data_IF_869248022217
#
_entry.id   IF_869248022217
#
_cell.length_a   1.000
_cell.length_b   1.000
_cell.length_c   1.000
_cell.angle_alpha   90.00
_cell.angle_beta   90.00
_cell.angle_gamma   90.00
#
_symmetry.space_group_name_H-M   'P 1'
#
loop_
_entity.id
_entity.type
_entity.pdbx_description
1 polymer ?
#
# COMPACT_ATOMS: atom_id res chain seq x y z
N UNK A 1 11.19 -13.86 16.79
CA UNK A 1 10.31 -12.39 16.98
C UNK A 1 11.23 -11.73 15.57
N UNK A 2 10.30 -12.23 14.68
CA UNK A 2 10.97 -12.15 13.04
C UNK A 2 10.66 -11.01 12.48
N UNK A 3 11.88 -10.17 12.98
CA UNK A 3 12.52 -8.88 12.47
C UNK A 3 12.21 -9.12 10.99
N UNK A 4 11.36 -9.53 10.04
CA UNK A 4 11.16 -8.89 8.42
C UNK A 4 11.49 -7.76 8.67
N UNK A 5 13.22 -6.73 8.77
CA UNK A 5 13.23 -5.67 8.81
C UNK A 5 12.30 -4.57 7.92
N UNK A 6 11.95 -3.68 8.73
CA UNK A 6 11.05 -2.67 8.00
C UNK A 6 12.32 -1.71 6.24
N UNK A 7 13.81 -2.25 6.74
CA UNK A 7 14.61 -2.43 5.43
C UNK A 7 14.06 -2.69 4.17
N UNK A 8 12.83 -4.25 4.03
CA UNK A 8 12.62 -4.10 2.43
C UNK A 8 11.19 -3.09 2.32
N UNK A 9 10.50 -2.93 3.71
CA UNK A 9 9.20 -1.73 2.98
C UNK A 9 10.32 -0.35 2.63
N UNK A 10 11.35 -0.25 3.27
CA UNK A 10 11.90 1.17 2.83
C UNK A 10 12.13 1.28 0.75
N UNK A 11 11.94 0.17 0.06
CA UNK A 11 11.95 0.05 -1.45
C UNK A 11 10.89 1.06 -1.47
N UNK A 12 9.81 0.97 -0.58
CA UNK A 12 8.46 1.78 -1.02
C UNK A 12 8.04 3.17 -0.46
N UNK A 13 8.70 3.43 -0.11
CA UNK A 13 9.04 4.92 0.45
C UNK A 13 9.07 6.04 -0.71
N UNK A 14 9.97 5.34 -1.89
CA UNK A 14 10.04 5.90 -3.24
C UNK A 14 8.84 5.48 -4.24
N UNK A 15 8.07 4.78 -4.03
CA UNK A 15 6.97 4.34 -4.68
C UNK A 15 5.38 5.67 -5.13
N UNK A 16 5.93 6.68 -3.87
CA UNK A 16 5.02 7.80 -4.38
C UNK A 16 5.09 8.37 -6.05
N UNK A 17 6.09 8.81 -6.04
CA UNK A 17 6.37 9.39 -7.44
C UNK A 17 6.55 8.52 -8.51
N UNK A 18 6.37 7.01 -8.07
CA UNK A 18 6.17 5.84 -9.33
C UNK A 18 5.03 5.79 -9.73
N UNK A 19 3.65 6.07 -8.76
CA UNK A 19 2.36 5.90 -8.96
C UNK A 19 1.77 6.53 -9.69
N UNK A 20 1.00 6.41 -10.63
CA UNK A 20 0.19 7.06 -11.41
C UNK A 20 -1.69 6.58 -10.89
N UNK A 21 -2.41 7.32 -10.56
CA UNK A 21 -3.85 6.90 -10.58
C UNK A 21 -4.35 7.34 -11.51
N UNK A 22 -4.98 6.17 -11.91
CA UNK A 22 -5.78 6.31 -13.49
C UNK A 22 -7.16 6.20 -13.02
N UNK A 23 -8.12 5.82 -11.94
CA UNK A 23 -9.42 6.31 -11.50
C UNK A 23 -9.95 6.12 -10.34
N UNK A 24 -10.88 6.21 -10.22
CA UNK A 24 -11.07 5.54 -8.31
C UNK A 24 -12.75 4.53 -8.56
N UNK A 25 -12.09 3.34 -7.78
CA UNK A 25 -12.44 1.93 -7.60
C UNK A 25 -13.75 2.32 -7.28
N UNK A 26 -13.69 2.83 -5.72
CA UNK A 26 -14.66 2.53 -4.74
C UNK A 26 -14.37 3.35 -3.56
N UNK A 27 -15.43 3.60 -2.74
CA UNK A 27 -14.89 4.32 -1.58
C UNK A 27 -15.64 3.91 -0.58
N UNK A 28 -15.32 3.43 0.84
CA UNK A 28 -15.80 2.77 1.89
C UNK A 28 -15.13 3.54 3.17
N UNK A 29 -15.92 3.05 4.08
CA UNK A 29 -15.87 3.77 5.90
C UNK A 29 -14.08 3.70 5.59
N UNK A 30 -13.15 2.96 5.66
CA UNK A 30 -11.88 3.05 5.68
C UNK A 30 -11.31 4.00 4.72
N UNK A 31 -11.49 4.53 3.89
CA UNK A 31 -11.06 5.16 2.70
C UNK A 31 -11.57 4.78 1.05
N UNK A 32 -10.63 5.39 0.31
CA UNK A 32 -10.94 5.35 -0.76
C UNK A 32 -9.63 4.44 -1.26
N UNK A 33 -10.38 3.72 -2.74
CA UNK A 33 -9.26 2.71 -3.40
C UNK A 33 -9.28 3.49 -5.13
N UNK A 34 -8.20 3.39 -5.23
CA UNK A 34 -7.92 3.87 -7.03
C UNK A 34 -7.41 2.38 -7.51
N UNK A 35 -7.86 2.43 -8.76
CA UNK A 35 -6.79 1.90 -9.79
C UNK A 35 -6.21 3.08 -9.97
N UNK A 36 -4.52 2.60 -10.11
CA UNK A 36 -3.33 2.93 -10.46
C UNK A 36 -2.26 2.09 -11.20
N UNK A 37 -1.06 2.85 -11.48
CA UNK A 37 0.06 1.96 -12.46
C UNK A 37 1.16 2.06 -11.19
N UNK A 38 1.94 1.19 -11.00
CA UNK A 38 3.91 1.71 -10.67
C UNK A 38 4.90 0.52 -11.42
N UNK A 39 5.22 1.98 -11.84
CA UNK A 39 6.61 1.40 -12.60
C UNK A 39 7.36 0.86 -11.96
N UNK A 40 8.03 -0.22 -12.76
CA UNK A 40 9.45 -1.41 -12.03
C UNK A 40 8.65 -1.75 -10.76
N UNK A 41 7.88 -1.71 -10.11
CA UNK A 41 7.10 -2.58 -9.16
C UNK A 41 7.88 -3.81 -8.50
N UNK A 42 7.99 -4.81 -9.90
CA UNK A 42 8.44 -6.48 -10.11
C UNK A 42 9.54 -5.83 -11.26
N UNK A 43 10.39 -6.83 -10.80
CA UNK A 43 12.02 -6.96 -12.06
C UNK A 43 11.23 -7.23 -13.67
N UNK A 44 9.81 -8.29 -13.89
CA UNK A 44 9.69 -8.64 -14.89
C UNK A 44 8.84 -7.71 -15.75
N UNK A 45 8.09 -6.92 -14.94
CA UNK A 45 7.40 -5.85 -15.66
C UNK A 45 7.65 -4.26 -15.26
N UNK A 46 7.68 -3.74 -16.70
CA UNK A 46 7.78 -2.07 -16.53
C UNK A 46 7.31 -1.03 -15.68
N UNK A 47 5.75 -1.91 -15.35
CA UNK A 47 4.65 -1.07 -15.06
C UNK A 47 3.39 -2.22 -15.18
N UNK A 48 3.00 -2.21 -13.26
CA UNK A 48 2.00 -2.86 -12.62
C UNK A 48 0.63 -2.56 -12.77
N UNK A 49 -0.25 -2.73 -12.68
CA UNK A 49 -1.83 -2.28 -12.24
C UNK A 49 -1.86 -2.42 -10.80
N UNK A 50 -1.99 -1.55 -9.97
CA UNK A 50 -2.43 -1.55 -8.31
C UNK A 50 -3.54 -1.35 -8.21
N UNK A 51 -4.09 -1.88 -6.60
CA UNK A 51 -5.14 -0.96 -6.11
C UNK A 51 -4.26 -0.16 -5.28
N UNK A 52 -4.85 1.00 -5.09
CA UNK A 52 -4.34 2.09 -3.69
C UNK A 52 -5.00 2.14 -3.29
N UNK A 53 -5.30 1.44 -2.09
CA UNK A 53 -6.24 2.30 -0.96
C UNK A 53 -5.57 3.68 -0.24
N UNK A 54 -6.41 4.31 -0.36
CA UNK A 54 -5.93 5.70 0.23
C UNK A 54 -6.68 5.42 1.71
N UNK A 55 -5.83 5.78 3.30
CA UNK A 55 -6.87 5.80 4.34
C UNK A 55 -7.09 7.63 4.12
N UNK A 56 -8.14 7.83 5.13
CA UNK A 56 -9.06 9.28 4.86
C UNK A 56 -9.09 10.53 5.76
N UNK A 57 -8.58 9.42 6.80
CA UNK A 57 -8.13 9.88 8.43
C UNK A 57 -7.14 9.78 9.49
N UNK A 58 -6.41 10.65 9.39
CA UNK A 58 -4.85 10.08 10.49
C UNK A 58 -4.85 10.68 12.01
N UNK A 59 -5.79 11.64 11.58
CA UNK A 59 -5.95 12.62 12.90
C UNK A 59 -6.00 11.99 14.38
N UNK A 60 -6.26 11.01 14.09
CA UNK A 60 -6.36 9.76 15.62
C UNK A 60 -4.77 9.14 15.46
N UNK A 61 -3.99 9.03 16.62
CA UNK A 61 -3.35 8.14 17.06
C UNK A 61 -3.84 6.60 16.55
N UNK A 62 -5.01 6.11 17.05
CA UNK A 62 -5.23 4.96 16.56
C UNK A 62 -5.42 4.23 15.45
N UNK A 63 -5.30 5.35 14.20
CA UNK A 63 -6.23 4.82 12.92
C UNK A 63 -4.45 4.81 12.28
N UNK A 64 -3.41 5.43 12.85
CA UNK A 64 -1.97 4.72 12.36
C UNK A 64 -1.61 3.67 13.15
N UNK A 65 -1.97 3.28 14.21
CA UNK A 65 -2.00 1.99 14.81
C UNK A 65 -2.68 1.05 14.33
N UNK A 66 -3.83 1.58 13.64
CA UNK A 66 -4.88 0.05 13.18
C UNK A 66 -3.97 -0.20 11.39
N UNK A 67 -3.79 0.86 10.60
CA UNK A 67 -2.80 1.20 9.49
C UNK A 67 -1.92 -0.13 9.77
N UNK A 68 -0.76 0.53 10.76
CA UNK A 68 0.43 -0.61 11.15
C UNK A 68 -0.03 -2.06 11.23
N UNK A 69 -1.05 -2.33 12.06
CA UNK A 69 -0.96 -3.63 12.18
C UNK A 69 -1.94 -4.13 10.72
N UNK A 70 -2.81 -3.65 10.04
CA UNK A 70 -3.38 -3.95 8.84
C UNK A 70 -2.04 -4.59 7.86
N UNK A 71 -1.25 -3.59 7.88
CA UNK A 71 0.02 -3.94 7.12
C UNK A 71 1.21 -4.87 7.44
N UNK A 72 0.99 -5.11 8.57
CA UNK A 72 2.13 -6.39 9.44
C UNK A 72 1.10 -7.61 8.85
N UNK A 73 -0.14 -7.70 9.11
CA UNK A 73 -1.33 -8.64 8.68
C UNK A 73 -1.17 -9.18 7.76
N UNK A 74 -1.13 -8.34 6.00
CA UNK A 74 -0.89 -8.18 5.03
C UNK A 74 -0.10 -8.96 4.36
N UNK A 75 1.55 -8.03 5.12
CA UNK A 75 2.35 -8.73 5.02
C UNK A 75 3.00 -10.32 5.19
N UNK A 76 2.47 -11.00 5.97
CA UNK A 76 2.36 -12.09 6.39
C UNK A 76 1.34 -13.05 5.72
N UNK A 77 0.52 -12.16 4.70
CA UNK A 77 -0.56 -13.19 3.76
C UNK A 77 0.34 -13.39 2.31
N UNK A 78 0.45 -14.34 1.90
CA UNK A 78 1.20 -14.52 0.86
C UNK A 78 0.47 -16.22 0.24
N UNK A 79 -0.28 -15.63 -0.63
CA UNK A 79 -1.05 -17.00 -1.01
C UNK A 79 -1.74 -16.77 -2.88
N UNK A 80 -1.86 -17.84 -3.36
CA UNK A 80 -2.45 -17.04 -5.00
C UNK A 80 -3.87 -17.09 -4.61
N UNK A 81 -4.90 -17.51 -3.81
CA UNK A 81 -5.32 -16.86 -3.49
C UNK A 81 -6.36 -15.75 -2.94
N UNK A 82 -5.11 -15.30 -2.46
CA UNK A 82 -5.37 -14.30 -2.08
C UNK A 82 -4.59 -12.94 -2.60
N UNK A 83 -5.02 -11.77 -2.11
CA UNK A 83 -4.62 -10.49 -3.32
C UNK A 83 -3.27 -10.17 -2.34
N UNK A 84 -2.76 -9.92 -3.23
CA UNK A 84 -0.70 -9.41 -3.30
C UNK A 84 -0.60 -7.96 -2.66
N UNK A 85 0.25 -8.32 -1.93
CA UNK A 85 -0.08 -6.97 -1.22
C UNK A 85 1.56 -6.54 -1.53
N UNK A 86 1.63 -5.44 -1.85
CA UNK A 86 3.09 -5.02 -2.38
C UNK A 86 3.42 -4.34 -1.20
N UNK A 87 2.68 -3.28 -0.53
CA UNK A 87 3.42 -2.69 0.69
C UNK A 87 2.12 -1.25 0.77
N UNK A 88 3.49 -0.18 1.85
CA UNK A 88 2.43 0.83 2.27
C UNK A 88 3.44 2.16 1.40
N UNK A 89 2.72 3.43 1.35
CA UNK A 89 3.75 4.28 1.09
C UNK A 89 2.98 4.97 2.34
N UNK A 90 4.13 5.61 3.55
CA UNK A 90 3.74 6.60 3.86
C UNK A 90 4.07 8.00 4.15
N UNK A 91 4.51 8.61 2.54
CA UNK A 91 4.85 9.46 2.64
C UNK A 91 3.75 10.45 1.89
N UNK A 92 3.78 11.72 2.35
CA UNK A 92 2.20 13.02 1.78
C UNK A 92 1.47 12.85 2.84
N UNK A 93 0.53 13.50 2.51
CA UNK A 93 -1.10 13.89 3.11
C UNK A 93 -1.30 12.57 4.27
N UNK A 94 -1.54 11.38 2.93
CA UNK A 94 -2.55 10.46 3.67
C UNK A 94 -1.14 8.99 2.90
N UNK A 95 -1.54 7.91 4.42
CA UNK A 95 -0.93 6.85 4.30
C UNK A 95 -1.82 6.29 3.25
N UNK A 96 -0.73 5.31 2.16
CA UNK A 96 -1.47 4.34 0.99
C UNK A 96 -1.04 2.78 1.54
N UNK A 97 -1.73 2.29 0.90
CA UNK A 97 -1.99 0.56 0.95
C UNK A 97 -1.95 0.33 -0.64
N UNK A 98 -0.71 -0.25 -0.88
CA UNK A 98 -0.90 -1.01 -2.29
C UNK A 98 -0.81 -2.48 -2.33
N UNK A 99 -2.28 -3.02 -3.54
CA UNK A 99 -2.13 -4.45 -3.79
C UNK A 99 -2.40 -4.51 -4.91
#
# INVERSE_FOLDING_TARGET
MCVYTWGLLKSITSLREKISFVQTLGEGAFGRVFLGTVDYLTPDEPTTLVAVKTLKDTNFSDAKVDFEREAELLTNMQHDNIIKFYGVSTDGEAPMMIF
#
